data_IF_724118410916
#
_entry.id   IF_724118410916
#
_cell.length_a   1.000
_cell.length_b   1.000
_cell.length_c   1.000
_cell.angle_alpha   90.00
_cell.angle_beta   90.00
_cell.angle_gamma   90.00
#
_symmetry.space_group_name_H-M   'P 1'
#
loop_
_entity.id
_entity.type
_entity.pdbx_description
1 polymer ?
#
# COMPACT_ATOMS: atom_id res chain seq x y z
N UNK A 1 -4.08 -12.06 -1.33
CA UNK A 1 -5.14 -12.99 -2.12
C UNK A 1 -6.15 -12.90 -2.51
N UNK A 2 -7.06 -12.17 -1.96
CA UNK A 2 -8.34 -11.68 -2.25
C UNK A 2 -8.63 -11.01 -3.52
N UNK A 3 -7.54 -10.54 -4.20
CA UNK A 3 -7.44 -9.83 -5.44
C UNK A 3 -8.23 -8.92 -5.68
N UNK A 4 -8.51 -7.59 -4.83
CA UNK A 4 -9.21 -6.77 -4.58
C UNK A 4 -9.11 -5.90 -5.48
N UNK A 5 -7.38 -5.64 -5.47
CA UNK A 5 -6.97 -3.85 -6.63
C UNK A 5 -6.99 -4.46 -8.08
N UNK A 6 -6.82 -5.85 -8.31
CA UNK A 6 -7.08 -6.58 -9.36
C UNK A 6 -8.32 -6.86 -9.87
N UNK A 7 -9.23 -6.76 -9.09
CA UNK A 7 -10.77 -6.64 -9.69
C UNK A 7 -11.02 -4.78 -9.64
N UNK A 8 -10.62 -4.06 -8.66
CA UNK A 8 -11.06 -2.78 -8.71
C UNK A 8 -10.32 -2.06 -10.03
N UNK A 9 -9.33 -2.76 -10.69
CA UNK A 9 -9.04 -2.12 -11.68
C UNK A 9 -9.58 -2.85 -13.31
N UNK A 10 -10.51 -3.65 -12.70
CA UNK A 10 -11.75 -3.77 -13.75
C UNK A 10 -11.30 -5.16 -14.34
N UNK A 11 -9.85 -6.02 -13.81
CA UNK A 11 -9.75 -7.64 -14.50
C UNK A 11 -10.47 -8.51 -13.25
N UNK A 12 -12.10 -8.52 -14.27
CA UNK A 12 -12.80 -10.11 -13.61
C UNK A 12 -12.82 -11.16 -13.54
N UNK A 13 -11.92 -11.53 -14.64
CA UNK A 13 -11.21 -13.33 -15.24
C UNK A 13 -10.30 -13.21 -14.07
N UNK A 14 -9.92 -13.60 -12.84
CA UNK A 14 -9.14 -13.57 -12.60
C UNK A 14 -7.74 -14.87 -12.67
N UNK A 15 -9.13 -16.21 -13.28
CA UNK A 15 -8.84 -17.35 -13.32
C UNK A 15 -8.26 -17.18 -15.05
N UNK A 16 -8.19 -16.18 -16.25
CA UNK A 16 -8.04 -16.14 -17.19
C UNK A 16 -6.27 -15.49 -16.95
N UNK A 17 -6.20 -14.92 -16.19
CA UNK A 17 -4.23 -14.62 -15.96
C UNK A 17 -3.62 -15.69 -15.75
N UNK A 18 -2.62 -16.01 -16.91
CA UNK A 18 -1.62 -16.70 -17.29
C UNK A 18 -0.79 -16.68 -15.88
N UNK A 19 0.24 -15.45 -15.95
CA UNK A 19 1.13 -14.94 -14.75
C UNK A 19 0.40 -13.84 -13.73
N UNK A 20 0.86 -14.51 -12.60
CA UNK A 20 0.33 -13.60 -11.42
C UNK A 20 1.54 -13.41 -10.63
N UNK A 21 1.21 -12.59 -9.40
CA UNK A 21 2.31 -11.95 -8.39
C UNK A 21 2.62 -13.69 -7.72
N UNK A 22 1.46 -14.86 -7.74
CA UNK A 22 1.62 -15.77 -7.13
C UNK A 22 2.61 -17.02 -8.08
N UNK A 23 2.12 -16.76 -8.93
CA UNK A 23 3.25 -17.37 -10.20
C UNK A 23 4.51 -17.01 -9.90
N UNK A 24 5.05 -15.84 -10.55
CA UNK A 24 6.59 -14.97 -10.15
C UNK A 24 7.24 -15.45 -8.46
N UNK A 25 6.52 -15.44 -7.57
CA UNK A 25 6.83 -15.94 -6.55
C UNK A 25 6.89 -17.21 -6.14
N UNK A 26 5.74 -18.02 -6.60
CA UNK A 26 6.30 -19.86 -6.70
C UNK A 26 7.30 -19.79 -7.54
N UNK A 27 8.03 -19.40 -8.60
CA UNK A 27 8.94 -19.39 -9.57
C UNK A 27 10.50 -19.23 -8.51
N UNK A 28 10.38 -18.03 -7.95
CA UNK A 28 11.33 -17.89 -6.77
C UNK A 28 11.63 -19.08 -5.58
N UNK A 29 10.38 -19.31 -5.26
CA UNK A 29 10.46 -20.47 -4.04
C UNK A 29 11.39 -21.72 -4.56
N UNK A 30 10.88 -21.81 -6.08
CA UNK A 30 11.70 -23.34 -7.09
C UNK A 30 13.03 -22.74 -8.08
N UNK A 31 13.79 -21.76 -7.40
CA UNK A 31 14.77 -21.33 -8.35
C UNK A 31 14.69 -21.06 -9.21
N UNK A 32 13.46 -21.38 -9.97
CA UNK A 32 13.43 -20.41 -11.45
C UNK A 32 13.65 -18.95 -12.09
N UNK A 33 13.83 -18.83 -13.02
CA UNK A 33 13.71 -17.73 -14.03
C UNK A 33 12.62 -16.83 -13.43
N UNK A 34 13.06 -15.68 -13.18
CA UNK A 34 11.55 -14.81 -13.13
C UNK A 34 11.86 -13.36 -13.78
N UNK A 35 11.16 -13.56 -14.32
CA UNK A 35 10.71 -12.03 -15.51
C UNK A 35 8.97 -11.61 -15.40
N UNK A 36 9.73 -10.26 -14.45
CA UNK A 36 8.26 -9.83 -13.75
C UNK A 36 7.40 -9.15 -14.50
N UNK A 37 7.93 -8.78 -16.10
CA UNK A 37 7.71 -8.00 -17.31
C UNK A 37 6.20 -8.97 -17.63
N UNK A 38 6.00 -10.63 -17.48
CA UNK A 38 5.24 -11.51 -18.10
C UNK A 38 3.79 -11.30 -17.30
N UNK A 39 3.74 -10.79 -16.47
CA UNK A 39 2.97 -10.71 -15.01
C UNK A 39 2.30 -9.00 -15.12
N UNK A 40 2.83 -8.32 -16.25
CA UNK A 40 2.63 -6.78 -15.80
C UNK A 40 1.17 -6.52 -16.88
N UNK A 41 -0.06 -6.16 -16.03
CA UNK A 41 -0.86 -5.71 -16.99
C UNK A 41 -1.03 -4.05 -17.14
N UNK A 42 -1.54 -3.56 -18.36
CA UNK A 42 -1.37 -1.95 -18.64
C UNK A 42 -3.01 -1.99 -18.39
N UNK A 43 -3.14 -0.40 -17.53
CA UNK A 43 -4.21 0.15 -17.60
C UNK A 43 -4.50 1.37 -18.56
N UNK A 44 -5.64 0.99 -18.80
CA UNK A 44 -5.75 2.96 -19.76
C UNK A 44 -5.68 3.85 -19.23
N UNK A 45 -5.79 4.31 -17.99
CA UNK A 45 -5.28 5.30 -16.97
C UNK A 45 -4.26 5.17 -16.73
N UNK A 46 -3.20 4.62 -16.84
CA UNK A 46 -1.74 4.91 -16.78
C UNK A 46 -0.66 4.20 -15.88
N UNK A 47 -1.96 3.15 -15.37
CA UNK A 47 -1.15 2.23 -14.06
C UNK A 47 -0.86 1.16 -14.43
N UNK A 48 0.74 0.45 -14.15
CA UNK A 48 0.36 -0.94 -14.49
C UNK A 48 0.17 -2.19 -13.56
N UNK A 49 0.20 -2.65 -13.40
CA UNK A 49 -0.56 -3.64 -12.25
C UNK A 49 -0.20 -5.56 -12.12
N UNK A 50 1.13 -5.46 -11.42
CA UNK A 50 1.18 -6.85 -11.30
C UNK A 50 0.00 -7.54 -10.65
N UNK A 51 -1.08 -8.51 -10.84
CA UNK A 51 -2.19 -8.99 -10.50
C UNK A 51 -2.19 -10.33 -9.59
N UNK A 52 -2.58 -9.75 -8.31
CA UNK A 52 -2.67 -10.76 -7.05
C UNK A 52 -4.16 -11.89 -7.92
N UNK A 53 -4.12 -13.14 -7.42
CA UNK A 53 -4.99 -14.23 -7.11
C UNK A 53 -5.65 -15.24 -5.84
N UNK A 54 -6.10 -16.01 -5.45
CA UNK A 54 -6.40 -16.77 -4.48
C UNK A 54 -4.76 -17.80 -4.38
N UNK A 55 -4.25 -18.03 -5.64
CA UNK A 55 -3.21 -18.71 -5.57
C UNK A 55 -2.21 -18.12 -4.22
N UNK A 56 -1.70 -16.93 -4.15
CA UNK A 56 -1.15 -16.27 -3.17
C UNK A 56 -1.37 -16.92 -2.11
N UNK A 57 -2.13 -17.03 -1.39
CA UNK A 57 -2.23 -18.12 -0.40
C UNK A 57 -1.87 -19.38 0.04
N UNK A 58 -1.70 -20.20 -0.98
CA UNK A 58 -0.75 -21.13 -0.94
C UNK A 58 1.12 -20.77 -1.06
N UNK A 59 1.23 -19.83 -1.88
CA UNK A 59 2.06 -19.27 -1.84
C UNK A 59 2.67 -18.54 -0.43
N UNK A 60 1.62 -18.05 -0.02
CA UNK A 60 2.07 -17.70 1.44
C UNK A 60 2.62 -18.90 2.67
N UNK A 61 1.99 -20.23 2.44
CA UNK A 61 2.11 -21.34 3.23
C UNK A 61 3.11 -21.87 2.90
N UNK A 62 3.63 -21.78 1.32
CA UNK A 62 5.54 -22.57 1.28
C UNK A 62 6.43 -20.86 1.96
N UNK A 63 6.02 -20.02 1.94
CA UNK A 63 7.05 -18.84 2.24
C UNK A 63 7.77 -19.35 3.60
N UNK A 64 7.26 -20.36 4.68
CA UNK A 64 8.12 -20.57 5.75
C UNK A 64 8.46 -19.30 6.39
N UNK A 65 9.73 -19.24 6.48
CA UNK A 65 10.81 -18.04 6.93
C UNK A 65 11.32 -17.87 5.69
N UNK A 66 11.07 -17.54 4.54
CA UNK A 66 11.49 -16.68 3.55
C UNK A 66 10.67 -15.16 3.77
N UNK A 67 11.63 -14.63 3.47
CA UNK A 67 11.29 -12.93 3.77
C UNK A 67 11.62 -12.18 2.60
N UNK A 68 12.43 -12.38 1.60
CA UNK A 68 12.95 -11.36 0.61
C UNK A 68 12.74 -12.12 -0.63
N UNK A 69 10.94 -13.12 -0.72
CA UNK A 69 10.62 -13.39 -2.13
C UNK A 69 10.09 -12.21 -2.81
N UNK A 70 9.14 -11.36 -2.59
CA UNK A 70 8.47 -10.42 -3.16
C UNK A 70 9.92 -9.45 -3.14
N UNK A 71 10.87 -9.20 -2.72
CA UNK A 71 12.00 -7.82 -2.80
C UNK A 71 12.65 -8.56 -4.53
N UNK A 72 13.42 -10.11 -4.11
CA UNK A 72 13.06 -10.67 -5.29
C UNK A 72 12.37 -10.07 -6.99
N UNK A 73 10.91 -10.45 -6.69
CA UNK A 73 10.16 -9.88 -7.84
C UNK A 73 10.49 -9.23 -8.16
N UNK A 74 10.65 -7.52 -7.39
CA UNK A 74 10.57 -6.54 -7.72
C UNK A 74 11.59 -6.16 -7.86
N UNK A 75 12.82 -6.55 -7.72
CA UNK A 75 14.04 -6.22 -8.20
C UNK A 75 14.23 -6.01 -9.75
N UNK A 76 13.59 -6.70 -10.39
CA UNK A 76 13.90 -7.30 -12.41
C UNK A 76 13.02 -5.84 -12.22
N UNK A 77 11.16 -5.59 -11.60
CA UNK A 77 10.59 -4.28 -12.70
C UNK A 77 10.37 -2.96 -11.94
N UNK A 78 11.61 -2.76 -10.94
CA UNK A 78 11.76 -1.60 -10.12
C UNK A 78 12.64 -0.34 -11.02
N UNK A 79 13.56 -0.72 -11.52
CA UNK A 79 14.01 0.52 -12.73
C UNK A 79 13.23 0.63 -13.69
N UNK A 80 12.08 0.44 -13.81
CA UNK A 80 10.79 0.92 -15.07
C UNK A 80 9.76 1.87 -14.37
N UNK A 81 10.06 1.86 -13.04
CA UNK A 81 8.64 3.04 -12.69
C UNK A 81 9.22 3.29 -11.12
N UNK A 82 9.06 4.93 -11.46
CA UNK A 82 9.21 5.84 -10.15
C UNK A 82 8.59 5.67 -8.94
N UNK A 83 7.36 4.76 -8.73
CA UNK A 83 6.97 4.53 -7.75
C UNK A 83 6.15 2.70 -7.79
N UNK A 84 6.86 1.79 -6.97
CA UNK A 84 5.56 1.04 -6.74
C UNK A 84 4.62 1.22 -5.14
N UNK A 85 3.96 0.74 -5.86
CA UNK A 85 3.03 0.29 -4.58
C UNK A 85 2.37 -1.08 -4.14
N UNK A 86 2.41 -1.30 -2.73
CA UNK A 86 1.74 -2.66 -2.84
C UNK A 86 1.01 -2.92 -1.90
N UNK A 87 -0.13 -3.07 -2.19
CA UNK A 87 -1.28 -2.97 -1.41
C UNK A 87 -1.49 -4.58 -0.91
N UNK A 88 -1.40 -3.93 0.74
CA UNK A 88 -1.04 -5.16 1.65
C UNK A 88 -2.79 -5.65 2.22
N UNK A 89 -2.71 -7.05 2.61
CA UNK A 89 -3.45 -7.11 3.47
C UNK A 89 -3.44 -6.58 5.05
N UNK A 90 -4.72 -6.68 5.44
CA UNK A 90 -4.61 -6.33 7.13
C UNK A 90 -4.45 -7.05 7.72
N UNK A 91 -3.75 -7.80 7.57
CA UNK A 91 -2.84 -9.05 8.56
C UNK A 91 -1.46 -9.08 8.29
N UNK A 92 -0.86 -9.30 9.35
CA UNK A 92 0.68 -9.39 9.62
C UNK A 92 1.01 -10.69 9.26
N UNK A 93 0.81 -11.59 8.51
CA UNK A 93 1.24 -12.89 7.71
C UNK A 93 2.27 -12.32 6.94
N UNK A 94 2.75 -13.47 6.25
CA UNK A 94 4.30 -14.07 6.01
C UNK A 94 4.36 -13.09 4.38
N UNK A 95 3.34 -12.62 3.82
CA UNK A 95 2.38 -11.67 2.47
C UNK A 95 3.22 -10.28 3.42
N UNK A 96 2.57 -9.72 4.44
CA UNK A 96 2.51 -8.60 4.47
C UNK A 96 4.74 -8.56 5.34
N UNK A 97 4.65 -9.33 5.98
CA UNK A 97 6.75 -9.24 6.05
C UNK A 97 7.11 -9.11 4.99
N UNK A 98 6.95 -10.26 4.13
CA UNK A 98 7.71 -9.95 2.35
C UNK A 98 7.38 -8.65 1.87
N UNK A 99 5.87 -8.06 2.21
CA UNK A 99 6.23 -6.41 1.73
C UNK A 99 6.89 -5.60 2.32
N UNK A 100 7.16 -5.28 4.05
CA UNK A 100 7.30 -4.94 4.33
C UNK A 100 9.07 -4.68 4.48
N UNK A 101 9.70 -6.31 4.33
CA UNK A 101 10.97 -6.46 3.46
C UNK A 101 11.19 -5.93 2.04
N UNK A 102 10.81 -5.38 1.40
CA UNK A 102 10.98 -4.92 -0.07
C UNK A 102 10.39 -3.10 -0.08
N UNK A 103 9.74 -3.29 0.67
CA UNK A 103 9.53 -1.68 0.65
C UNK A 103 10.28 -0.80 1.07
N UNK A 104 10.38 0.10 0.59
CA UNK A 104 11.12 1.69 1.32
C UNK A 104 10.39 2.49 2.18
N UNK A 105 9.31 2.53 2.14
CA UNK A 105 8.36 3.21 3.24
C UNK A 105 7.11 2.47 3.64
N UNK A 106 6.11 2.82 4.22
CA UNK A 106 4.78 2.34 4.56
C UNK A 106 4.38 3.42 5.06
N UNK A 107 2.69 3.66 4.02
CA UNK A 107 1.97 4.60 4.07
C UNK A 107 0.73 3.79 5.14
N UNK A 108 -0.06 4.39 6.43
CA UNK A 108 -1.15 3.52 7.24
C UNK A 108 -2.50 4.47 6.98
N UNK A 109 -2.97 3.53 5.88
CA UNK A 109 -4.41 4.02 6.04
C UNK A 109 -4.91 3.51 7.23
N UNK A 110 -5.90 4.49 8.48
CA UNK A 110 -6.37 4.68 9.30
C UNK A 110 -7.96 5.34 9.19
N UNK A 111 -8.94 4.67 9.21
CA UNK A 111 -10.65 5.17 9.95
C UNK A 111 -10.68 5.43 11.04
N UNK A 112 -11.44 6.70 10.97
CA UNK A 112 -11.35 7.13 12.47
C UNK A 112 -12.35 7.08 13.15
N UNK A 113 -11.57 5.65 14.13
CA UNK A 113 -12.80 4.30 14.72
C UNK A 113 -11.74 4.60 16.17
N UNK A 114 -12.16 3.82 16.95
CA UNK A 114 -11.31 3.42 18.61
C UNK A 114 -10.22 2.46 18.36
N UNK A 115 -11.53 1.37 17.70
CA UNK A 115 -10.85 -0.02 17.47
C UNK A 115 -9.38 0.05 16.64
N UNK A 116 -9.43 1.21 15.40
CA UNK A 116 -7.93 1.17 14.58
C UNK A 116 -7.18 2.32 15.23
N UNK A 117 -7.41 2.83 16.23
CA UNK A 117 -6.13 3.28 16.91
C UNK A 117 -5.80 2.52 18.18
N UNK A 118 -6.79 1.33 18.53
CA UNK A 118 -6.07 0.17 19.31
C UNK A 118 -4.62 -0.50 18.50
N UNK A 119 -5.25 -1.04 17.04
CA UNK A 119 -4.64 -1.73 16.02
C UNK A 119 -3.26 -1.02 15.59
N UNK A 120 -3.38 0.51 15.75
CA UNK A 120 -2.33 0.83 15.24
C UNK A 120 -1.30 0.54 16.11
N UNK A 121 -1.40 1.15 17.59
CA UNK A 121 -0.06 0.69 18.11
C UNK A 121 0.73 -0.96 18.05
N UNK A 122 0.01 -1.87 17.83
CA UNK A 122 0.38 -3.19 17.36
C UNK A 122 1.15 -2.97 16.32
N UNK A 123 0.43 -2.11 15.26
CA UNK A 123 1.39 -2.30 13.84
C UNK A 123 2.06 -1.42 14.30
N UNK A 124 2.27 -0.72 14.40
CA UNK A 124 3.98 0.13 14.83
C UNK A 124 4.99 -0.57 15.07
N UNK A 125 4.76 -0.98 16.44
CA UNK A 125 5.22 -2.25 16.94
C UNK A 125 5.82 -3.49 15.77
N UNK A 126 5.19 -3.90 15.39
CA UNK A 126 5.66 -4.46 13.89
C UNK A 126 6.03 -4.16 13.29
N UNK A 127 6.17 -3.08 12.66
CA UNK A 127 7.06 -2.13 11.77
C UNK A 127 8.20 -1.70 12.48
N UNK A 128 8.65 -1.89 14.11
CA UNK A 128 9.21 -1.15 14.46
C UNK A 128 10.58 -2.80 14.73
N UNK A 129 9.64 -4.14 15.11
CA UNK A 129 10.48 -5.06 14.91
C UNK A 129 11.09 -5.64 13.27
N UNK A 130 10.29 -5.08 12.28
CA UNK A 130 10.74 -5.20 11.11
C UNK A 130 12.22 -4.02 10.49
N UNK A 131 12.15 -3.04 11.13
CA UNK A 131 13.03 -2.30 10.83
C UNK A 131 14.18 -2.37 12.12
N UNK A 132 14.52 -3.20 13.00
CA UNK A 132 15.41 -3.55 13.81
C UNK A 132 16.49 -4.80 12.88
N UNK A 133 14.75 -6.27 12.68
CA UNK A 133 15.74 -7.51 12.12
C UNK A 133 16.17 -7.81 10.17
N UNK A 134 15.14 -6.96 9.81
CA UNK A 134 14.60 -6.91 8.15
C UNK A 134 15.44 -6.34 7.54
N UNK A 135 14.53 -4.85 7.76
CA UNK A 135 14.59 -3.93 6.79
C UNK A 135 15.04 -2.63 7.67
N UNK A 136 16.39 -2.60 7.75
CA UNK A 136 16.82 -1.23 8.20
C UNK A 136 16.28 0.24 7.72
N UNK A 137 16.39 0.13 6.48
CA UNK A 137 15.74 0.87 5.70
C UNK A 137 14.26 1.59 6.07
N UNK A 138 13.22 0.66 5.91
CA UNK A 138 12.06 0.75 5.95
C UNK A 138 11.74 2.12 7.09
N UNK A 139 10.90 3.02 6.51
CA UNK A 139 10.54 4.10 7.31
C UNK A 139 8.82 4.15 7.39
N UNK A 140 7.92 4.96 8.60
CA UNK A 140 6.65 5.30 7.85
C UNK A 140 6.42 6.66 7.81
N UNK A 141 5.95 6.64 6.24
CA UNK A 141 5.59 7.70 5.40
C UNK A 141 4.70 8.22 6.32
N UNK A 142 3.64 8.36 7.28
CA UNK A 142 2.38 8.91 7.79
C UNK A 142 1.23 7.79 7.74
N UNK A 143 0.23 8.25 8.97
CA UNK A 143 -0.99 8.16 8.90
C UNK A 143 -1.62 8.57 7.92
N UNK A 144 -2.60 8.17 7.12
CA UNK A 144 -3.87 8.68 6.29
C UNK A 144 -4.82 8.41 7.28
N UNK A 145 -5.77 9.30 7.55
CA UNK A 145 -7.30 9.33 7.75
C UNK A 145 -7.68 9.23 7.06
N UNK A 146 -8.76 8.01 6.63
CA UNK A 146 -9.31 7.36 5.45
C UNK A 146 -10.59 7.09 5.60
N UNK A 147 -12.08 7.04 4.82
CA UNK A 147 -13.30 7.13 5.09
C UNK A 147 -13.63 8.18 6.53
N UNK A 148 -13.55 8.92 6.40
CA UNK A 148 -13.82 9.78 7.63
C UNK A 148 -15.17 10.39 7.22
N UNK A 149 -16.34 9.47 8.26
CA UNK A 149 -17.63 10.77 8.28
C UNK A 149 -17.70 12.04 8.69
N UNK A 150 -19.07 12.20 8.66
CA UNK A 150 -18.88 14.31 9.11
C UNK A 150 -19.41 13.55 10.22
N UNK A 151 -19.07 12.96 11.74
CA UNK A 151 -19.66 12.83 12.62
C UNK A 151 -18.63 13.65 13.64
N UNK A 152 -19.29 14.03 14.89
CA UNK A 152 -18.18 14.38 16.06
C UNK A 152 -17.47 13.44 16.24
N UNK A 153 -18.18 12.12 16.63
CA UNK A 153 -17.40 10.72 16.75
C UNK A 153 -16.43 11.27 15.59
N UNK A 154 -16.16 10.72 14.65
CA UNK A 154 -14.81 10.57 13.66
C UNK A 154 -13.89 11.77 13.87
N UNK A 155 -14.41 13.29 14.09
CA UNK A 155 -13.69 14.25 14.40
C UNK A 155 -12.50 14.73 15.52
N UNK A 156 -13.49 13.36 16.49
CA UNK A 156 -13.03 13.43 18.22
C UNK A 156 -11.38 12.39 17.96
N UNK A 157 -12.10 11.08 17.40
CA UNK A 157 -11.00 10.10 16.86
C UNK A 157 -9.92 10.54 16.00
N UNK A 158 -9.98 11.60 14.92
CA UNK A 158 -8.98 12.15 14.29
C UNK A 158 -7.92 13.28 15.26
N UNK A 159 -8.72 14.14 16.27
CA UNK A 159 -7.79 14.90 16.80
C UNK A 159 -7.02 13.64 17.80
N UNK A 160 -7.86 12.52 18.00
CA UNK A 160 -6.59 11.60 19.25
C UNK A 160 -5.72 11.26 18.32
N UNK A 161 -5.95 10.54 17.18
CA UNK A 161 -4.35 9.93 16.49
C UNK A 161 -3.85 11.06 16.09
N UNK A 162 -4.05 12.30 15.64
CA UNK A 162 -3.07 13.77 15.44
C UNK A 162 -2.23 13.82 16.85
N UNK A 163 -2.78 13.81 18.26
CA UNK A 163 -2.45 14.31 19.24
C UNK A 163 -1.59 12.59 19.69
N UNK A 164 -1.79 11.68 19.42
CA UNK A 164 -1.18 10.61 20.06
C UNK A 164 -0.02 10.12 19.07
N UNK A 165 -0.14 10.72 17.83
CA UNK A 165 0.86 10.00 17.20
C UNK A 165 1.39 11.57 16.47
N UNK A 166 1.65 12.53 15.92
CA UNK A 166 1.86 13.81 15.22
C UNK A 166 2.85 14.21 15.74
N UNK A 167 3.58 13.79 17.33
CA UNK A 167 4.80 14.09 17.59
C UNK A 167 6.03 13.79 16.80
N UNK A 168 5.30 12.27 16.67
CA UNK A 168 6.45 10.87 16.54
C UNK A 168 6.45 10.79 15.03
N UNK A 169 5.31 10.77 14.38
CA UNK A 169 4.73 10.09 13.11
C UNK A 169 3.92 11.14 12.46
N UNK A 170 4.69 11.48 10.89
CA UNK A 170 3.33 12.59 10.30
C UNK A 170 1.75 11.96 10.11
N UNK A 171 1.18 12.55 10.77
CA UNK A 171 -0.05 12.35 10.25
C UNK A 171 -0.62 13.39 9.02
N UNK A 172 -1.30 12.85 7.86
CA UNK A 172 -1.55 13.46 7.11
C UNK A 172 -2.34 14.71 7.05
N UNK A 173 -2.55 15.54 6.69
CA UNK A 173 -3.37 16.65 6.90
C UNK A 173 -4.79 16.72 6.34
N UNK A 174 -4.31 16.12 5.12
CA UNK A 174 -5.31 15.66 4.21
C UNK A 174 -6.24 14.16 4.58
N UNK A 175 -6.94 14.69 4.71
CA UNK A 175 -8.45 13.48 4.84
C UNK A 175 -9.09 13.01 4.05
N UNK A 176 -9.28 11.58 3.69
CA UNK A 176 -10.15 10.95 3.00
C UNK A 176 -11.40 11.09 3.24
N UNK A 177 -12.59 11.50 2.60
CA UNK A 177 -13.66 11.24 3.36
C UNK A 177 -14.54 10.32 2.81
N UNK A 178 -15.50 9.52 3.49
CA UNK A 178 -16.50 8.34 3.54
C UNK A 178 -17.12 8.94 1.79
N UNK A 179 -17.46 8.54 0.85
CA UNK A 179 -18.44 8.55 -0.49
C UNK A 179 -18.94 7.17 -0.79
N UNK A 180 -19.72 6.97 -1.11
CA UNK A 180 -20.62 5.75 -2.14
C UNK A 180 -19.88 5.81 -3.22
N UNK A 181 -19.95 7.02 -4.11
CA UNK A 181 -18.73 7.17 -5.29
C UNK A 181 -18.12 6.34 -5.72
N UNK A 182 -16.78 6.57 -4.32
CA UNK A 182 -15.37 6.03 -3.98
C UNK A 182 -15.63 4.22 -3.63
N UNK A 183 -16.64 3.74 -3.76
CA UNK A 183 -17.42 2.50 -3.50
C UNK A 183 -17.84 2.06 -4.81
N UNK A 184 -18.83 2.66 -5.60
CA UNK A 184 -19.04 2.38 -7.08
C UNK A 184 -17.95 2.19 -7.46
N UNK A 185 -17.18 3.21 -8.04
CA UNK A 185 -15.94 3.33 -9.12
C UNK A 185 -15.22 2.00 -9.17
N UNK A 186 -15.34 0.86 -7.98
CA UNK A 186 -14.16 -0.45 -8.15
C UNK A 186 -15.21 -1.38 -8.51
N UNK A 187 -16.75 -0.93 -8.56
CA UNK A 187 -17.75 -2.00 -9.38
C UNK A 187 -17.36 -1.83 -10.99
N UNK A 188 -17.09 -0.39 -11.37
CA UNK A 188 -16.63 0.20 -12.88
C UNK A 188 -15.35 -0.44 -13.24
N UNK A 189 -14.94 -0.48 -12.64
CA UNK A 189 -13.01 -0.86 -12.61
C UNK A 189 -12.31 0.33 -12.87
N UNK A 190 -12.81 1.32 -12.79
CA UNK A 190 -12.15 2.98 -13.00
C UNK A 190 -11.84 3.49 -11.46
N UNK A 191 -10.71 4.35 -11.68
CA UNK A 191 -10.22 4.96 -10.94
C UNK A 191 -11.18 6.03 -10.15
N UNK A 192 -11.19 6.86 -9.18
CA UNK A 192 -12.33 7.68 -8.83
C UNK A 192 -11.78 8.81 -9.47
N UNK A 193 -10.49 9.14 -10.27
CA UNK A 193 -9.97 10.31 -10.64
C UNK A 193 -10.95 9.72 -12.43
N UNK A 194 -11.26 8.76 -12.79
CA UNK A 194 -12.22 8.46 -13.96
C UNK A 194 -13.41 8.70 -13.84
N UNK A 195 -14.09 7.87 -12.60
CA UNK A 195 -15.84 8.26 -12.11
C UNK A 195 -16.01 9.22 -11.63
N UNK A 196 -15.40 10.18 -10.84
CA UNK A 196 -15.99 11.43 -10.15
C UNK A 196 -14.74 12.58 -10.49
N UNK A 197 -14.22 13.01 -11.22
CA UNK A 197 -12.74 13.76 -11.47
C UNK A 197 -13.46 15.05 -10.69
N UNK A 198 -14.15 15.80 -10.19
CA UNK A 198 -14.92 16.78 -9.78
C UNK A 198 -15.04 16.47 -7.99
N UNK A 199 -15.67 15.33 -7.68
CA UNK A 199 -16.08 14.65 -6.49
C UNK A 199 -14.76 15.44 -5.49
N UNK A 200 -14.92 15.11 -4.37
CA UNK A 200 -14.63 15.45 -3.11
C UNK A 200 -13.37 14.30 -2.65
N UNK A 201 -13.45 13.31 -3.32
CA UNK A 201 -12.44 12.13 -2.85
C UNK A 201 -11.26 12.02 -3.62
N UNK A 202 -11.59 12.36 -5.28
CA UNK A 202 -10.68 12.95 -6.47
C UNK A 202 -9.62 14.24 -5.51
N UNK A 203 -10.40 15.22 -5.16
CA UNK A 203 -9.74 16.14 -4.65
C UNK A 203 -9.16 16.03 -3.60
N UNK A 204 -9.64 15.49 -2.74
CA UNK A 204 -8.76 14.54 -1.62
C UNK A 204 -7.05 13.88 -2.24
N UNK A 205 -7.70 12.92 -2.87
CA UNK A 205 -6.66 12.47 -3.36
C UNK A 205 -5.23 13.18 -4.13
N UNK A 206 -5.99 14.31 -4.73
CA UNK A 206 -5.04 14.82 -5.38
C UNK A 206 -4.04 15.54 -4.41
N UNK A 207 -5.10 16.27 -3.16
CA UNK A 207 -4.19 17.37 -2.42
C UNK A 207 -3.16 16.06 -1.65
N UNK A 208 -3.56 15.14 -0.89
CA UNK A 208 -2.88 13.88 -0.40
C UNK A 208 -1.12 13.81 -1.68
N UNK A 209 -1.76 13.41 -2.57
CA UNK A 209 -0.32 13.08 -3.63
C UNK A 209 0.55 14.27 -3.25
N UNK A 210 0.19 15.32 -3.62
CA UNK A 210 0.77 17.08 -3.18
C UNK A 210 1.32 16.88 -1.97
N UNK A 211 0.93 16.40 -0.87
CA UNK A 211 1.48 16.55 0.35
C UNK A 211 2.62 15.04 0.79
N UNK A 212 2.05 14.02 0.01
CA UNK A 212 3.19 13.02 0.03
C UNK A 212 4.76 12.93 -0.23
N UNK A 213 4.45 13.49 -2.06
CA UNK A 213 5.19 14.45 -2.90
C UNK A 213 6.13 15.36 -2.37
N UNK A 214 5.13 16.39 -1.49
CA UNK A 214 6.16 17.73 -0.36
C UNK A 214 6.88 17.19 0.56
N UNK A 215 6.24 15.94 0.88
CA UNK A 215 6.99 15.42 2.51
C UNK A 215 7.95 14.89 1.80
N UNK A 216 8.32 13.68 0.61
CA UNK A 216 9.25 12.57 0.36
C UNK A 216 10.74 13.83 -0.39
N UNK A 217 10.43 15.26 -0.81
CA UNK A 217 11.12 15.85 -0.81
C UNK A 217 11.69 16.90 -0.22
N UNK A 218 11.36 17.09 0.75
CA UNK A 218 12.14 17.93 2.19
C UNK A 218 12.64 16.89 2.84
N UNK A 219 12.47 15.66 2.97
CA UNK A 219 13.52 14.56 3.92
C UNK A 219 14.63 14.19 2.79
N UNK A 220 14.37 14.40 1.16
CA UNK A 220 15.85 14.50 0.60
C UNK A 220 16.71 15.26 0.89
N UNK A 221 16.12 16.40 0.95
CA UNK A 221 16.99 17.74 1.11
C UNK A 221 17.55 17.24 2.91
N UNK A 222 17.07 17.31 3.94
CA UNK A 222 17.48 17.46 4.83
C UNK A 222 18.34 15.90 4.96
N UNK A 223 18.35 14.99 3.99
CA UNK A 223 19.45 14.10 4.14
C UNK A 223 20.19 14.47 3.31
N UNK A 224 20.35 15.60 2.31
CA UNK A 224 21.76 15.29 2.09
C UNK A 224 22.85 16.76 3.01
N UNK A 225 21.67 17.59 3.66
CA UNK A 225 22.65 18.18 4.22
C UNK A 225 23.52 17.58 5.57
N UNK A 226 22.47 16.74 6.16
CA UNK A 226 23.29 15.71 7.30
C UNK A 226 24.72 14.67 7.18
N UNK A 227 24.40 14.61 5.53
CA UNK A 227 25.77 13.48 4.90
C UNK A 227 26.98 14.30 4.28
N UNK A 228 26.64 15.76 4.27
CA UNK A 228 27.63 16.65 4.04
C UNK A 228 28.53 17.15 5.26
#
# INVERSE_FOLDING_TARGET
PQASLTLSLGWRKLESLSVTLATLMGRILQEQPVHAEEAILHHAEGVDLIPGNIALSGVEASLDTRQNVLKRVLDDCRKNYSHVLLDCMPSLGMMTINALAAADSVLIPTIPHYLSVDGLGKLMESIGRMRRGLNRGLRVEGILITMASRTTYAREISELLRTQYGTKIKVFDTVIPHSIRAAECSAEGKSIFAYDPKGKVAQAYSALTKEVIQHEKQRQKHRAEIGR
#
